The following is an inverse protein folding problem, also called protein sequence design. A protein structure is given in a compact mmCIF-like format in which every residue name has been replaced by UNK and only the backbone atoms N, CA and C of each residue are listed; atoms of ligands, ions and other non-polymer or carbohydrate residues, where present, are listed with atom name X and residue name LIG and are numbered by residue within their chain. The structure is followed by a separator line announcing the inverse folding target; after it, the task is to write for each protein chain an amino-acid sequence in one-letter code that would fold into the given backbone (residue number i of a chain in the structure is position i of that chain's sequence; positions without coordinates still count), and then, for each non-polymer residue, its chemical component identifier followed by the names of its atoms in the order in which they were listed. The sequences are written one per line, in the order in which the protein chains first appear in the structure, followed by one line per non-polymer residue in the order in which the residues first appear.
data_IF_519664273148
#
_entry.id   IF_519664273148
#
_cell.length_a   1.000
_cell.length_b   1.000
_cell.length_c   1.000
_cell.angle_alpha   90.00
_cell.angle_beta   90.00
_cell.angle_gamma   90.00
#
_symmetry.space_group_name_H-M   'P 1'
#
loop_
_entity.id
_entity.type
_entity.pdbx_description
1 polymer ?
#
# COMPACT_ATOMS: atom_id res chain seq x y z
N UNK A 1 -26.65 -4.45 -31.31
CA UNK A 1 -25.72 -3.69 -31.86
C UNK A 1 -25.81 -2.44 -30.95
N UNK A 2 -24.36 -2.58 -29.92
CA UNK A 2 -24.52 -1.48 -29.33
C UNK A 2 -23.85 0.23 -29.89
N UNK A 3 -24.08 1.33 -29.62
CA UNK A 3 -23.76 2.51 -30.65
C UNK A 3 -23.03 2.86 -30.47
N UNK A 4 -21.88 2.76 -31.23
CA UNK A 4 -20.49 3.13 -31.42
C UNK A 4 -19.76 4.59 -30.91
N UNK A 5 -20.80 5.67 -30.52
CA UNK A 5 -20.56 6.58 -29.48
C UNK A 5 -20.53 6.25 -28.22
N UNK A 6 -20.89 5.02 -27.51
CA UNK A 6 -21.08 4.58 -26.23
C UNK A 6 -19.49 4.34 -26.22
N UNK A 7 -18.82 3.47 -26.96
CA UNK A 7 -17.55 2.78 -27.24
C UNK A 7 -16.30 3.78 -27.33
N UNK A 8 -16.28 5.26 -27.92
CA UNK A 8 -15.56 6.11 -27.89
C UNK A 8 -15.62 6.95 -26.73
N UNK A 9 -16.62 7.10 -25.79
CA UNK A 9 -16.80 8.16 -24.36
C UNK A 9 -16.14 6.70 -23.78
N UNK A 10 -16.62 5.72 -23.27
CA UNK A 10 -15.73 4.68 -22.51
C UNK A 10 -13.96 4.40 -22.55
N UNK A 11 -13.61 4.35 -23.99
CA UNK A 11 -12.03 4.56 -24.28
C UNK A 11 -11.15 5.72 -23.84
N UNK A 12 -12.54 7.37 -24.25
CA UNK A 12 -11.93 8.60 -22.93
C UNK A 12 -11.73 8.30 -22.20
N UNK A 13 -12.60 7.89 -21.04
CA UNK A 13 -12.81 7.30 -19.78
C UNK A 13 -11.79 6.83 -19.05
N UNK A 14 -11.11 5.94 -19.72
CA UNK A 14 -10.16 4.55 -19.69
C UNK A 14 -8.99 5.21 -19.65
N UNK A 15 -8.65 5.87 -20.64
CA UNK A 15 -7.32 6.75 -21.14
C UNK A 15 -7.14 7.86 -19.72
N UNK A 16 -8.27 8.73 -19.35
CA UNK A 16 -7.98 9.53 -18.47
C UNK A 16 -8.26 8.87 -16.92
N UNK A 17 -8.61 7.61 -17.02
CA UNK A 17 -8.42 6.84 -15.37
C UNK A 17 -7.03 6.33 -15.17
N UNK A 18 -6.16 5.57 -16.24
CA UNK A 18 -4.96 5.40 -16.62
C UNK A 18 -4.28 6.55 -16.02
N UNK A 19 -4.57 8.01 -16.70
CA UNK A 19 -3.05 8.49 -16.22
C UNK A 19 -3.29 8.80 -15.12
N UNK A 20 -4.45 9.33 -14.65
CA UNK A 20 -4.65 9.99 -13.14
C UNK A 20 -4.17 8.80 -12.01
N UNK A 21 -4.09 7.43 -12.51
CA UNK A 21 -3.62 6.63 -11.42
C UNK A 21 -2.24 5.95 -11.64
N UNK A 22 -1.87 6.27 -12.92
CA UNK A 22 0.13 6.57 -12.81
C UNK A 22 0.44 7.36 -12.33
N UNK A 23 -0.16 8.93 -11.83
CA UNK A 23 0.60 10.08 -11.42
C UNK A 23 0.04 10.04 -9.74
N UNK A 24 -0.80 9.34 -9.73
CA UNK A 24 -0.80 8.66 -7.92
C UNK A 24 -0.01 8.29 -7.57
N UNK A 25 0.60 7.30 -8.41
CA UNK A 25 1.13 5.75 -8.17
C UNK A 25 2.73 6.56 -8.04
N UNK A 26 2.72 7.43 -9.04
CA UNK A 26 4.35 8.38 -8.90
C UNK A 26 4.53 9.20 -7.62
N UNK A 27 3.39 9.90 -7.48
CA UNK A 27 3.30 10.91 -6.07
C UNK A 27 3.42 10.12 -4.56
N UNK A 28 3.05 9.05 -4.78
CA UNK A 28 3.02 7.92 -3.93
C UNK A 28 4.23 7.42 -3.21
N UNK A 29 5.15 7.61 -4.76
CA UNK A 29 6.65 6.74 -4.66
C UNK A 29 7.36 7.91 -4.02
N UNK A 30 6.96 9.06 -4.65
CA UNK A 30 8.21 10.26 -4.36
C UNK A 30 7.53 10.67 -2.75
N UNK A 31 6.73 10.88 -2.31
CA UNK A 31 6.79 10.88 -0.74
C UNK A 31 7.41 9.57 0.13
N UNK A 32 7.58 8.61 -0.68
CA UNK A 32 7.96 7.59 0.21
C UNK A 32 9.33 7.89 0.13
N UNK A 33 9.86 8.35 -0.77
CA UNK A 33 11.39 8.54 -0.88
C UNK A 33 11.79 9.24 -0.04
N UNK A 34 11.22 10.59 -0.26
CA UNK A 34 11.00 11.78 1.00
C UNK A 34 11.38 11.40 2.68
N UNK A 35 10.80 10.36 3.24
CA UNK A 35 10.48 9.94 4.25
C UNK A 35 11.46 8.85 4.39
N UNK A 36 12.13 8.27 3.29
CA UNK A 36 12.92 7.18 3.84
C UNK A 36 14.33 8.10 3.81
N UNK A 37 15.00 8.74 3.16
CA UNK A 37 16.45 9.82 3.42
C UNK A 37 16.06 11.01 4.15
N UNK A 38 14.20 10.93 4.49
CA UNK A 38 14.49 12.25 6.01
C UNK A 38 14.95 11.99 7.50
N UNK A 39 15.00 12.54 8.16
CA UNK A 39 15.45 12.08 9.94
C UNK A 39 14.62 12.01 10.70
N UNK A 40 13.62 10.93 10.27
CA UNK A 40 12.13 10.28 10.61
C UNK A 40 12.69 8.97 10.97
N UNK A 41 12.41 9.07 12.67
CA UNK A 41 12.25 7.25 13.38
C UNK A 41 11.27 6.41 13.45
N UNK A 42 9.73 7.08 12.36
CA UNK A 42 8.71 6.61 12.36
C UNK A 42 8.34 7.03 11.69
N UNK A 43 7.74 6.04 10.66
CA UNK A 43 7.14 6.46 9.13
C UNK A 43 5.53 6.14 9.54
N UNK A 44 5.14 6.46 9.07
CA UNK A 44 3.01 5.84 8.61
C UNK A 44 3.20 6.16 7.49
N UNK A 45 1.93 4.68 6.86
CA UNK A 45 1.50 4.77 5.21
C UNK A 45 0.14 3.96 5.43
N UNK A 46 -0.70 5.32 4.95
CA UNK A 46 -1.85 4.97 4.57
C UNK A 46 -2.04 4.43 3.08
N UNK A 47 -3.19 3.29 2.46
CA UNK A 47 -3.70 2.79 1.60
C UNK A 47 -2.60 3.02 0.30
N UNK A 48 -1.03 1.94 1.08
CA UNK A 48 -0.50 2.23 0.07
C UNK A 48 -0.65 1.32 -1.26
N UNK A 49 -1.54 0.13 -0.84
CA UNK A 49 -1.85 -0.85 -1.89
C UNK A 49 -2.57 -0.39 -2.46
N UNK A 50 -3.50 0.44 -2.77
CA UNK A 50 -4.82 1.36 -3.27
C UNK A 50 -4.17 1.20 -5.09
N UNK A 51 -4.94 0.21 -5.53
CA UNK A 51 -4.09 0.78 -7.22
C UNK A 51 -2.91 -0.26 -7.80
N UNK A 52 -2.10 -1.30 -6.77
CA UNK A 52 -1.25 -2.49 -7.13
C UNK A 52 -2.01 -3.38 -7.02
N UNK A 53 -1.18 -4.16 -7.73
CA UNK A 53 -1.16 -5.65 -7.41
C UNK A 53 -0.71 -6.08 -6.27
N UNK A 54 -1.10 -7.60 -6.23
CA UNK A 54 -0.65 -8.30 -5.24
C UNK A 54 0.90 -8.81 -5.16
N UNK A 55 1.74 -8.57 -6.15
CA UNK A 55 3.34 -8.74 -6.59
C UNK A 55 3.70 -7.33 -6.16
N UNK A 56 3.32 -6.60 -6.36
CA UNK A 56 3.75 -5.17 -6.39
C UNK A 56 3.33 -4.54 -5.22
N UNK A 57 2.37 -5.21 -4.55
CA UNK A 57 2.18 -4.76 -2.70
C UNK A 57 3.47 -5.44 -2.20
N UNK A 58 3.67 -6.66 -2.30
CA UNK A 58 4.76 -7.35 -1.74
C UNK A 58 5.90 -6.91 -1.95
N UNK A 59 6.42 -6.40 -2.64
CA UNK A 59 7.61 -6.30 -3.49
C UNK A 59 7.60 -4.55 -2.38
N UNK A 60 6.83 -4.03 -2.56
CA UNK A 60 6.54 -2.68 -1.56
C UNK A 60 6.95 -3.07 -0.17
N UNK A 61 5.98 -3.52 0.46
CA UNK A 61 6.21 -3.93 2.05
C UNK A 61 7.65 -5.03 2.41
N UNK A 62 8.14 -5.61 1.43
CA UNK A 62 9.42 -6.47 1.50
C UNK A 62 10.46 -4.80 1.30
N UNK A 63 10.29 -3.78 0.24
CA UNK A 63 11.19 -2.86 0.44
C UNK A 63 11.13 -2.33 2.00
N UNK A 64 9.88 -2.23 2.36
CA UNK A 64 10.20 -1.61 3.55
C UNK A 64 10.27 -2.14 4.72
N UNK A 65 10.07 -3.62 4.87
CA UNK A 65 11.07 -4.31 5.79
C UNK A 65 12.47 -4.27 5.92
N UNK A 66 12.99 -4.19 4.61
CA UNK A 66 15.02 -3.71 4.57
C UNK A 66 14.94 -2.46 5.59
N UNK A 67 14.15 -1.78 5.05
CA UNK A 67 14.58 -0.52 5.30
C UNK A 67 14.24 0.26 7.31
N UNK A 68 13.43 -0.89 7.73
CA UNK A 68 13.27 -0.83 9.21
C UNK A 68 14.55 -1.57 9.49
N UNK A 69 14.57 -2.57 9.01
CA UNK A 69 16.01 -3.35 9.42
C UNK A 69 17.40 -2.58 9.50
N UNK A 70 17.30 -1.95 8.15
CA UNK A 70 18.82 -1.42 7.87
C UNK A 70 19.04 0.28 8.68
N UNK A 71 18.07 1.05 8.65
CA UNK A 71 18.12 2.43 9.39
C UNK A 71 17.46 2.57 10.81
N UNK A 72 17.03 1.04 11.21
CA UNK A 72 16.74 1.20 12.12
C UNK A 72 15.55 1.81 12.58
N UNK A 73 14.59 2.35 11.64
CA UNK A 73 13.19 3.25 11.52
C UNK A 73 12.01 2.00 11.91
N UNK A 74 10.66 2.47 12.52
CA UNK A 74 9.97 1.88 12.72
C UNK A 74 8.87 2.31 11.67
N UNK A 75 7.85 1.33 11.23
CA UNK A 75 7.16 1.58 9.74
C UNK A 75 5.44 0.93 10.08
N UNK A 76 5.01 1.93 10.43
CA UNK A 76 3.15 1.36 10.32
C UNK A 76 2.68 1.72 9.35
N UNK A 77 1.73 0.48 8.40
CA UNK A 77 1.04 0.45 7.53
C UNK A 77 -0.05 -0.44 7.45
N UNK A 78 -0.91 0.35 7.14
CA UNK A 78 -2.31 -0.17 6.91
C UNK A 78 -2.76 -0.47 5.65
N UNK A 79 -3.12 -2.10 5.66
CA UNK A 79 -3.76 -3.19 4.07
C UNK A 79 -5.23 -3.03 4.45
N UNK A 80 -5.45 -3.22 2.98
CA UNK A 80 -6.88 -3.26 2.57
C UNK A 80 -7.39 -4.07 1.70
N UNK A 81 -7.79 -5.63 1.65
CA UNK A 81 -7.47 -6.74 2.72
C UNK A 81 -5.98 -6.87 2.09
N UNK A 82 -5.14 -7.70 3.11
CA UNK A 82 -3.34 -8.18 3.09
C UNK A 82 -4.04 -9.41 1.89
N UNK A 83 -3.13 -10.21 1.19
CA UNK A 83 -2.91 -11.36 1.21
C UNK A 83 -1.86 -12.38 2.07
N UNK A 84 -1.87 -13.71 2.53
CA UNK A 84 -0.95 -13.61 3.33
C UNK A 84 0.15 -13.91 3.65
N UNK A 85 0.68 -13.61 2.26
CA UNK A 85 2.16 -13.85 1.94
C UNK A 85 2.31 -12.24 2.23
N UNK A 86 1.80 -11.22 2.13
CA UNK A 86 1.91 -9.48 2.41
C UNK A 86 2.15 -9.77 4.46
N UNK A 87 1.12 -10.64 4.89
CA UNK A 87 0.79 -10.62 6.40
C UNK A 87 1.96 -11.05 6.78
N UNK A 88 2.35 -12.26 6.33
CA UNK A 88 3.79 -12.80 6.98
C UNK A 88 4.99 -11.75 6.64
N UNK A 89 4.83 -10.63 5.96
CA UNK A 89 6.22 -9.62 6.09
C UNK A 89 6.20 -8.69 7.26
N UNK A 90 5.07 -8.74 8.13
CA UNK A 90 5.07 -7.70 9.41
C UNK A 90 5.38 -8.42 10.64
N UNK A 91 5.83 -7.46 11.54
CA UNK A 91 6.65 -8.30 12.50
C UNK A 91 5.56 -7.99 13.75
N UNK A 92 4.89 -7.00 13.70
CA UNK A 92 3.51 -7.27 15.20
C UNK A 92 2.37 -6.97 14.29
N UNK A 93 0.93 -7.08 13.91
CA UNK A 93 -0.66 -6.93 13.59
C UNK A 93 -1.18 -6.22 14.69
N UNK A 94 -1.52 -5.26 14.17
CA UNK A 94 -3.24 -4.84 14.69
C UNK A 94 -4.29 -4.38 13.73
N UNK A 95 -5.61 -5.44 14.46
CA UNK A 95 -6.59 -5.23 13.73
C UNK A 95 -7.50 -4.61 14.02
N UNK A 96 -8.01 -3.89 13.52
CA UNK A 96 -9.48 -2.53 13.54
C UNK A 96 -10.86 -2.70 13.25
N UNK A 97 -11.90 -2.75 14.29
CA UNK A 97 -12.93 -2.70 13.54
C UNK A 97 -13.99 -1.59 14.55
N UNK A 98 -14.53 -1.12 13.60
CA UNK A 98 -15.07 0.35 13.80
C UNK A 98 -14.70 1.13 14.85
N UNK A 99 -13.40 1.46 14.77
CA UNK A 99 -12.51 2.39 15.55
C UNK A 99 -12.04 1.52 17.09
N UNK A 100 -12.33 0.41 16.81
CA UNK A 100 -11.87 -0.15 18.73
C UNK A 100 -10.31 -1.37 17.86
N UNK A 101 -9.40 -1.07 18.53
CA UNK A 101 -8.42 -2.83 18.45
C UNK A 101 -9.01 -3.61 18.80
N UNK A 102 -9.19 -4.60 18.23
CA UNK A 102 -9.51 -6.08 18.57
C UNK A 102 -8.01 -7.16 18.38
N UNK A 103 -7.02 -6.29 18.10
CA UNK A 103 -6.13 -7.79 18.35
C UNK A 103 -5.01 -6.45 17.90
N UNK A 104 -3.45 -6.79 18.99
CA UNK A 104 -2.64 -5.81 18.70
C UNK A 104 -1.70 -6.51 19.54
N UNK A 105 -0.95 -7.75 18.92
CA UNK A 105 0.04 -9.06 19.31
C UNK A 105 1.19 -9.22 18.07
N UNK A 106 2.57 -9.75 18.30
CA UNK A 106 3.22 -10.48 17.51
C UNK A 106 2.20 -11.53 16.46
N UNK A 107 2.80 -10.75 15.11
CA UNK A 107 2.04 -11.65 14.12
C UNK A 107 2.06 -13.14 14.55
N UNK A 108 3.04 -13.44 14.94
CA UNK A 108 2.74 -15.06 15.04
C UNK A 108 2.05 -15.73 16.11
N UNK A 109 1.09 -15.28 16.37
CA UNK A 109 0.23 -15.40 17.47
C UNK A 109 -1.46 -15.32 16.86
N UNK A 110 -1.21 -14.71 15.45
CA UNK A 110 -2.21 -14.71 14.86
C UNK A 110 -3.08 -16.03 13.87
N UNK A 111 -1.69 -17.61 14.72
CA UNK A 111 -1.99 -18.64 13.75
C UNK A 111 -3.30 -19.68 14.42
#
# INVERSE_FOLDING_TARGET
MEPEAARTGQLSKHHRRRHHDLRRAQRKRVTMAEMEFGNQYVMMMGEISTGFDSAATFAIITTQRSITKTFRKTVVISLLPPSPEVLDLFDDVVFLNEGHVMYDSPRELLR
#
